data_IF_740317797367
#
_entry.id   IF_740317797367
#
_cell.length_a   1.000
_cell.length_b   1.000
_cell.length_c   1.000
_cell.angle_alpha   90.00
_cell.angle_beta   90.00
_cell.angle_gamma   90.00
#
_symmetry.space_group_name_H-M   'P 1'
#
loop_
_entity.id
_entity.type
_entity.pdbx_description
1 polymer ?
#
# COMPACT_ATOMS: atom_id res chain seq x y z
N UNK A 1 -21.91 -16.02 10.01
CA UNK A 1 -21.27 -17.06 10.02
C UNK A 1 -20.52 -17.04 8.71
N UNK A 2 -21.01 -16.85 7.64
CA UNK A 2 -20.59 -16.90 6.54
C UNK A 2 -18.96 -15.83 6.23
N UNK A 3 -19.24 -14.71 7.00
CA UNK A 3 -18.09 -13.72 6.69
C UNK A 3 -16.77 -13.76 7.54
N UNK A 4 -17.10 -14.95 8.71
CA UNK A 4 -16.00 -15.35 9.56
C UNK A 4 -15.05 -15.87 8.83
N UNK A 5 -15.33 -17.45 7.58
CA UNK A 5 -14.77 -17.76 7.35
C UNK A 5 -13.98 -17.67 5.93
N UNK A 6 -14.28 -16.39 5.28
CA UNK A 6 -13.70 -15.80 4.33
C UNK A 6 -12.38 -14.83 4.65
N UNK A 7 -12.60 -14.27 6.40
CA UNK A 7 -11.69 -13.25 6.78
C UNK A 7 -10.35 -13.49 7.76
N UNK A 8 -10.49 -14.90 7.92
CA UNK A 8 -9.17 -14.54 9.09
C UNK A 8 -7.92 -15.85 8.87
N UNK A 9 -7.64 -17.16 8.22
CA UNK A 9 -6.88 -17.96 8.51
C UNK A 9 -5.73 -17.90 7.12
N UNK A 10 -5.84 -16.84 6.03
CA UNK A 10 -4.99 -17.15 4.89
C UNK A 10 -4.84 -15.86 4.61
N UNK A 11 -4.90 -14.64 5.18
CA UNK A 11 -4.69 -13.15 4.60
C UNK A 11 -3.57 -12.84 4.96
N UNK A 12 -2.52 -12.80 5.82
CA UNK A 12 -1.26 -12.51 6.26
C UNK A 12 -0.44 -13.52 5.35
N UNK A 13 -0.73 -14.40 4.44
CA UNK A 13 -0.14 -15.42 3.73
C UNK A 13 -0.23 -14.61 2.61
N UNK A 14 -1.04 -13.85 2.17
CA UNK A 14 -0.91 -13.40 0.91
C UNK A 14 -0.60 -12.00 0.86
N UNK A 15 0.84 -11.32 0.19
CA UNK A 15 0.79 -10.06 0.56
C UNK A 15 0.05 -8.94 -0.11
N UNK A 16 -0.48 -9.36 -1.36
CA UNK A 16 -1.52 -8.95 -1.79
C UNK A 16 -2.70 -8.32 -1.10
N UNK A 17 -3.47 -9.46 -0.22
CA UNK A 17 -4.22 -9.13 0.83
C UNK A 17 -4.12 -8.53 1.72
N UNK A 18 -3.00 -9.01 2.40
CA UNK A 18 -2.70 -7.88 3.97
C UNK A 18 -2.42 -6.26 3.58
N UNK A 19 -1.38 -6.38 2.34
CA UNK A 19 -1.59 -4.39 2.20
C UNK A 19 -2.62 -3.84 1.78
N UNK A 20 -4.05 -4.35 1.32
CA UNK A 20 -4.76 -3.82 1.01
C UNK A 20 -5.57 -3.86 2.14
N UNK A 21 -5.53 -4.62 3.32
CA UNK A 21 -6.28 -4.35 4.24
C UNK A 21 -5.66 -3.41 5.14
N UNK A 22 -4.19 -3.19 5.33
CA UNK A 22 -3.24 -2.17 5.98
C UNK A 22 -3.75 -0.96 5.33
N UNK A 23 -3.98 -0.64 4.27
CA UNK A 23 -4.03 0.52 2.81
C UNK A 23 -6.12 1.23 3.78
N UNK A 24 -6.50 0.06 3.64
CA UNK A 24 -8.09 0.73 4.32
C UNK A 24 -7.71 1.18 5.94
N UNK A 25 -6.82 0.52 6.62
CA UNK A 25 -6.80 0.96 8.29
C UNK A 25 -6.63 2.28 8.47
N UNK A 26 -5.30 2.80 7.34
CA UNK A 26 -4.46 3.72 6.75
C UNK A 26 -6.00 4.98 7.14
N UNK A 27 -6.68 4.43 5.93
CA UNK A 27 -8.17 5.18 5.81
C UNK A 27 -8.91 5.80 6.85
N UNK A 28 -9.24 4.38 7.35
CA UNK A 28 -10.22 4.66 8.56
C UNK A 28 -9.02 5.62 9.36
N UNK A 29 -8.18 5.07 10.06
CA UNK A 29 -6.96 6.24 10.83
C UNK A 29 -6.72 7.67 10.16
N UNK A 30 -7.08 8.25 8.97
CA UNK A 30 -7.19 9.25 8.13
C UNK A 30 -8.76 10.05 8.72
N UNK A 31 -9.19 9.12 8.00
CA UNK A 31 -10.99 9.54 8.02
C UNK A 31 -11.10 10.29 10.17
N UNK A 32 -10.73 9.04 10.83
CA UNK A 32 -11.08 9.47 12.60
C UNK A 32 -9.57 10.97 12.58
N UNK A 33 -8.83 10.93 12.13
CA UNK A 33 -7.87 12.31 12.31
C UNK A 33 -8.33 13.13 11.63
N UNK A 34 -9.37 12.93 10.65
CA UNK A 34 -9.77 14.19 10.13
C UNK A 34 -11.05 14.83 10.88
N UNK A 35 -12.01 13.70 11.48
CA UNK A 35 -13.17 13.91 12.26
C UNK A 35 -12.26 14.92 13.65
N UNK A 36 -11.02 14.15 14.41
CA UNK A 36 -10.67 14.55 15.61
C UNK A 36 -10.36 16.26 15.47
N UNK A 37 -9.74 16.24 14.02
CA UNK A 37 -9.23 17.81 14.06
C UNK A 37 -10.69 18.90 14.08
N UNK A 38 -11.53 18.41 12.91
CA UNK A 38 -12.89 19.27 13.41
C UNK A 38 -13.31 19.13 14.69
N UNK A 39 -13.14 18.20 15.65
CA UNK A 39 -13.42 18.19 17.00
C UNK A 39 -12.61 19.12 17.89
N UNK A 40 -11.90 19.81 17.12
CA UNK A 40 -10.21 20.55 17.97
C UNK A 40 -9.35 19.66 18.53
N UNK A 41 -9.73 18.63 18.73
CA UNK A 41 -8.02 17.63 19.53
C UNK A 41 -7.43 17.53 18.69
N UNK A 42 -7.16 18.14 17.59
CA UNK A 42 -5.70 17.85 16.79
C UNK A 42 -5.95 18.74 16.33
N UNK A 43 -4.53 19.24 16.67
CA UNK A 43 -3.99 21.07 16.20
C UNK A 43 -3.76 21.07 14.96
N UNK A 44 -3.50 20.02 14.12
CA UNK A 44 -2.92 20.29 12.78
C UNK A 44 -3.20 19.01 11.97
N UNK A 45 -4.52 19.85 10.28
CA UNK A 45 -5.11 18.77 10.03
C UNK A 45 -3.56 17.85 9.36
N UNK A 46 -2.49 18.33 9.14
CA UNK A 46 -1.37 17.33 8.24
C UNK A 46 -1.14 16.15 8.49
N UNK A 47 -1.19 15.75 9.65
CA UNK A 47 -1.08 14.53 9.66
C UNK A 47 -2.17 13.47 9.03
N UNK A 48 -3.38 13.92 9.10
CA UNK A 48 -4.60 13.17 8.74
C UNK A 48 -4.42 12.92 7.31
N UNK A 49 -4.23 14.16 6.27
CA UNK A 49 -3.79 14.65 5.23
C UNK A 49 -2.39 13.33 4.66
N UNK A 50 -1.82 13.05 5.76
CA UNK A 50 -0.51 12.40 5.27
C UNK A 50 -0.70 10.75 5.60
N UNK A 51 -1.64 10.81 6.53
CA UNK A 51 -1.95 9.73 7.26
C UNK A 51 -3.04 8.92 5.47
N UNK A 52 -3.95 10.15 5.29
CA UNK A 52 -4.73 9.34 3.88
C UNK A 52 -3.65 9.47 2.36
N UNK A 53 -3.18 10.69 1.88
CA UNK A 53 -2.40 10.46 0.65
C UNK A 53 -1.09 9.04 0.79
N UNK A 54 -0.46 9.14 1.97
CA UNK A 54 0.63 8.71 2.03
C UNK A 54 0.45 6.85 2.19
N UNK A 55 0.01 6.64 3.43
CA UNK A 55 -0.62 5.38 3.93
C UNK A 55 -2.00 4.92 3.43
N UNK A 56 -2.85 5.46 3.19
CA UNK A 56 -4.19 4.85 2.71
C UNK A 56 -4.15 5.13 1.18
N UNK A 57 -3.97 6.18 0.54
CA UNK A 57 -4.07 6.15 -0.81
C UNK A 57 -2.52 5.32 -1.40
N UNK A 58 -1.54 5.90 -1.10
CA UNK A 58 -0.56 5.29 -1.30
C UNK A 58 -0.46 3.54 -1.35
N UNK A 59 -0.77 2.84 -0.50
CA UNK A 59 -0.79 1.83 -0.18
C UNK A 59 -1.97 0.97 -0.94
N UNK A 60 -3.09 1.28 -1.04
CA UNK A 60 -3.90 1.53 -1.84
C UNK A 60 -3.68 1.38 -3.55
N UNK A 61 -2.79 2.03 -3.92
CA UNK A 61 -2.30 2.04 -5.45
C UNK A 61 -1.49 1.12 -5.72
N UNK A 62 -0.24 1.04 -4.86
CA UNK A 62 0.67 0.06 -4.87
C UNK A 62 0.07 -1.52 -4.93
N UNK A 63 -1.09 -1.40 -3.94
CA UNK A 63 -1.65 -2.72 -4.07
C UNK A 63 -2.51 -3.19 -4.89
N UNK A 64 -3.16 -2.48 -5.33
CA UNK A 64 -3.70 -2.86 -6.71
C UNK A 64 -3.24 -2.95 -8.06
N UNK A 65 -1.82 -1.93 -8.17
CA UNK A 65 -0.74 -2.45 -9.69
C UNK A 65 -0.66 -3.17 -9.40
N UNK A 66 -0.04 -3.76 -8.52
CA UNK A 66 0.56 -5.19 -8.28
C UNK A 66 -0.39 -6.13 -8.64
N UNK A 67 -1.59 -5.74 -7.88
CA UNK A 67 -2.62 -7.30 -8.46
C UNK A 67 -3.14 -7.26 -9.80
N UNK A 68 -3.80 -6.24 -10.15
CA UNK A 68 -3.90 -5.48 -11.53
C UNK A 68 -2.66 -5.98 -13.14
N UNK A 69 -1.59 -5.49 -12.38
CA UNK A 69 -0.39 -6.01 -13.03
C UNK A 69 0.07 -7.48 -13.01
N UNK A 70 -0.38 -8.09 -12.76
CA UNK A 70 -0.37 -9.91 -12.81
C UNK A 70 -1.29 -10.65 -13.43
N UNK A 71 -2.87 -9.81 -12.81
CA UNK A 71 -3.90 -10.25 -13.60
C UNK A 71 -4.49 -9.89 -15.24
N UNK A 72 -3.83 -9.02 -15.53
CA UNK A 72 -3.48 -8.59 -16.98
C UNK A 72 -2.75 -9.27 -17.71
N UNK A 73 -1.57 -9.47 -17.16
CA UNK A 73 -0.25 -10.11 -17.86
C UNK A 73 -0.52 -11.59 -18.15
N UNK A 74 -1.75 -11.95 -17.34
CA UNK A 74 -2.01 -13.92 -17.11
C UNK A 74 -1.02 -14.30 -16.21
N UNK A 75 -0.46 -13.70 -15.57
CA UNK A 75 0.71 -14.30 -14.25
C UNK A 75 -0.24 -14.59 -13.59
N UNK A 76 0.14 -15.75 -12.39
CA UNK A 76 -0.11 -16.02 -11.37
C UNK A 76 0.10 -14.70 -10.33
N UNK A 77 -1.21 -14.76 -9.13
CA UNK A 77 -1.68 -13.93 -8.77
C UNK A 77 -0.24 -13.82 -7.46
N UNK A 78 0.88 -14.33 -7.68
CA UNK A 78 2.20 -14.37 -6.78
C UNK A 78 3.32 -13.16 -6.77
N UNK A 79 2.85 -12.30 -6.09
CA UNK A 79 3.93 -11.16 -6.25
C UNK A 79 5.77 -11.42 -6.14
N UNK A 80 6.32 -11.07 -6.89
CA UNK A 80 7.84 -11.31 -5.96
C UNK A 80 8.17 -10.74 -5.20
N UNK A 81 9.00 -11.82 -4.45
CA UNK A 81 9.25 -11.70 -2.52
C UNK A 81 9.34 -9.84 -2.75
N UNK A 82 10.59 -9.32 -2.96
CA UNK A 82 10.58 -8.49 -3.30
C UNK A 82 9.02 -6.85 -3.05
N UNK A 83 8.24 -7.46 -3.31
CA UNK A 83 6.43 -6.53 -3.15
C UNK A 83 6.26 -6.56 -1.90
N UNK A 84 6.80 -7.74 -1.10
CA UNK A 84 6.75 -8.09 0.07
C UNK A 84 7.00 -6.73 0.85
N UNK A 85 8.47 -6.51 1.07
CA UNK A 85 9.40 -5.39 1.02
C UNK A 85 9.12 -4.07 0.89
N UNK A 86 8.04 -3.90 -0.69
CA UNK A 86 7.85 -2.80 -1.10
C UNK A 86 6.76 -2.00 0.04
N UNK A 87 5.91 -2.87 0.30
CA UNK A 87 4.86 -3.00 0.92
C UNK A 87 4.75 -2.57 2.28
N UNK A 88 6.38 -3.62 3.09
CA UNK A 88 6.38 -3.02 4.23
C UNK A 88 7.43 -1.45 4.72
N UNK A 89 8.15 -1.15 3.47
CA UNK A 89 8.80 -0.16 3.15
C UNK A 89 7.59 1.29 3.56
N UNK A 90 6.63 1.03 2.10
CA UNK A 90 5.59 2.35 2.44
C UNK A 90 4.69 2.17 3.37
N UNK A 91 4.06 1.12 4.28
CA UNK A 91 4.05 0.54 5.38
C UNK A 91 4.80 2.26 6.65
N UNK A 92 5.99 1.48 6.57
CA UNK A 92 7.01 2.27 7.78
C UNK A 92 6.86 4.05 6.91
N UNK A 93 7.14 3.93 6.04
CA UNK A 93 7.50 5.33 5.85
C UNK A 93 6.08 6.39 5.94
N UNK A 94 4.85 5.71 5.87
CA UNK A 94 3.80 6.25 6.03
C UNK A 94 3.50 6.35 7.93
N UNK A 95 4.18 5.51 8.97
CA UNK A 95 4.07 5.43 10.13
C UNK A 95 5.16 6.55 10.43
N UNK A 96 6.35 6.60 9.65
CA UNK A 96 7.27 7.61 9.98
C UNK A 96 7.04 8.99 9.52
N UNK A 97 6.47 9.35 8.58
CA UNK A 97 5.44 10.40 8.06
C UNK A 97 4.76 11.14 9.37
N UNK A 98 3.87 10.64 10.07
CA UNK A 98 2.78 10.07 10.58
C UNK A 98 3.24 10.39 12.42
N UNK A 99 4.20 9.59 12.57
CA UNK A 99 4.55 9.56 13.96
C UNK A 99 5.61 10.05 14.60
N UNK A 100 6.53 10.41 13.69
CA UNK A 100 8.14 10.80 13.39
C UNK A 100 7.73 12.57 13.39
N UNK A 101 8.78 13.31 13.84
CA UNK A 101 8.33 14.86 14.05
C UNK A 101 9.58 15.30 12.79
N UNK A 102 9.68 16.45 12.58
CA UNK A 102 10.66 17.01 11.28
C UNK A 102 11.45 16.17 10.89
N UNK A 103 12.30 15.67 11.93
CA UNK A 103 13.81 15.53 11.63
C UNK A 103 14.07 14.35 10.81
N UNK A 104 12.98 13.00 11.01
CA UNK A 104 12.56 11.55 10.08
C UNK A 104 12.52 11.56 8.94
N UNK A 105 11.66 13.39 8.00
CA UNK A 105 10.95 13.33 6.97
C UNK A 105 11.54 12.50 5.43
N UNK A 106 13.18 12.76 5.69
CA UNK A 106 14.11 12.31 4.50
C UNK A 106 13.97 10.58 4.49
N UNK A 107 13.79 9.97 5.72
CA UNK A 107 13.16 8.79 5.75
C UNK A 107 12.40 8.26 4.90
N UNK A 108 11.43 8.94 5.90
CA UNK A 108 9.75 8.59 5.04
C UNK A 108 9.59 8.96 3.67
N UNK A 109 10.17 9.92 3.20
CA UNK A 109 10.35 9.79 1.79
C UNK A 109 11.26 8.41 1.03
N UNK A 110 12.60 8.11 1.70
CA UNK A 110 13.03 7.48 1.21
C UNK A 110 12.54 6.27 0.96
N UNK A 111 12.00 5.58 2.24
CA UNK A 111 11.19 4.05 2.53
C UNK A 111 10.10 4.46 1.23
N UNK A 112 9.27 5.14 0.88
CA UNK A 112 8.26 5.27 0.10
C UNK A 112 8.99 5.47 -1.10
N UNK A 113 9.65 6.39 -2.19
CA UNK A 113 10.76 6.26 -3.05
C UNK A 113 11.03 4.63 -3.04
N UNK A 114 11.58 4.51 -2.23
CA UNK A 114 12.24 2.98 -3.02
C UNK A 114 11.24 1.63 -3.13
N UNK A 115 9.69 2.00 -2.10
CA UNK A 115 8.06 1.13 -2.07
C UNK A 115 8.45 1.06 -3.56
N UNK A 116 8.02 2.91 -4.60
CA UNK A 116 7.76 2.68 -5.75
C UNK A 116 8.81 2.21 -6.65
N UNK A 117 10.15 1.97 -6.52
CA UNK A 117 11.18 1.94 -7.15
C UNK A 117 10.93 0.19 -7.56
N UNK A 118 11.03 -0.07 -5.87
CA UNK A 118 11.09 -1.87 -6.40
C UNK A 118 9.46 -1.97 -7.22
N UNK A 119 8.36 -1.56 -6.58
CA UNK A 119 7.35 -2.00 -7.73
C UNK A 119 7.91 -1.72 -9.50
N UNK A 120 8.55 -0.49 -9.80
CA UNK A 120 8.55 -0.07 -11.25
C UNK A 120 9.83 -1.02 -11.37
N UNK A 121 10.71 -1.32 -10.63
CA UNK A 121 11.79 -2.61 -11.14
C UNK A 121 11.58 -3.92 -11.71
N UNK A 122 10.65 -4.55 -10.88
CA UNK A 122 9.90 -5.82 -11.25
C UNK A 122 8.93 -5.67 -12.01
N UNK A 123 8.00 -5.06 -11.83
CA UNK A 123 6.53 -5.06 -12.90
C UNK A 123 6.58 -4.25 -13.86
N UNK A 124 8.05 -2.96 -14.63
CA UNK A 124 7.98 -2.76 -15.96
C UNK A 124 8.29 -4.02 -16.73
N UNK A 125 9.51 -4.99 -17.00
CA UNK A 125 9.78 -5.92 -17.91
C UNK A 125 8.38 -6.47 -17.90
N UNK A 126 7.41 -7.07 -16.58
CA UNK A 126 6.25 -7.43 -17.10
C UNK A 126 5.38 -7.02 -17.60
N UNK A 127 5.16 -6.07 -18.19
CA UNK A 127 4.25 -5.07 -19.00
C UNK A 127 4.62 -4.65 -19.71
N UNK A 128 5.89 -4.81 -20.27
CA UNK A 128 6.60 -4.57 -21.91
C UNK A 128 6.71 -5.78 -22.50
N UNK A 129 6.29 -7.06 -21.78
CA UNK A 129 6.29 -8.58 -22.59
C UNK A 129 5.02 -9.13 -22.72
N UNK A 130 4.64 -9.02 -24.14
CA UNK A 130 3.37 -10.09 -23.99
C UNK A 130 3.18 -10.92 -23.36
N UNK A 131 1.57 -11.30 -22.74
CA UNK A 131 1.10 -12.10 -22.17
C UNK A 131 1.74 -13.44 -22.42
N UNK A 132 1.18 -13.88 -20.82
CA UNK A 132 1.76 -15.39 -20.26
C UNK A 132 1.29 -16.35 -21.49
N UNK A 133 -0.21 -15.75 -21.36
CA UNK A 133 -1.26 -16.84 -21.66
C UNK A 133 -1.45 -16.79 -23.17
N UNK A 134 -1.14 -16.21 -24.29
CA UNK A 134 -0.96 -15.44 -25.80
C UNK A 134 -2.30 -14.81 -26.21
N UNK A 135 -3.41 -14.33 -24.92
CA UNK A 135 -4.34 -13.66 -25.03
C UNK A 135 -3.92 -12.40 -26.10
N UNK A 136 -4.39 -11.60 -26.58
CA UNK A 136 -4.48 -10.50 -27.21
C UNK A 136 -4.38 -9.31 -25.66
N UNK A 137 -3.36 -8.52 -25.46
CA UNK A 137 -3.17 -7.44 -24.34
C UNK A 137 -1.67 -7.44 -24.28
#
# INVERSE_FOLDING_TARGET
LRLWRWHLRGVWRVPLLWSLHLAYAWLLLATLGMAAWHLGWLTQPSLANHALAVGAMGGLILAMMARVSLGHTGRALQPPKAMTWAFGLLNLGALIRVAAGSSWLWLAALCWAVAFALFAWYYASMLCQARVDGHPG
#
